data_IF_105114228596
#
_entry.id   IF_105114228596
#
_cell.length_a   1.000
_cell.length_b   1.000
_cell.length_c   1.000
_cell.angle_alpha   90.00
_cell.angle_beta   90.00
_cell.angle_gamma   90.00
#
_symmetry.space_group_name_H-M   'P 1'
#
loop_
_entity.id
_entity.type
_entity.pdbx_description
1 polymer ?
#
# COMPACT_ATOMS: atom_id res chain seq x y z
N UNK A 1 -16.98 -7.32 27.40
CA UNK A 1 -16.49 -8.10 26.49
C UNK A 1 -15.66 -7.64 25.24
N UNK A 2 -14.80 -8.36 24.73
CA UNK A 2 -14.01 -8.09 23.68
C UNK A 2 -14.00 -7.85 22.69
N UNK A 3 -14.06 -6.81 22.07
CA UNK A 3 -13.91 -6.69 20.16
C UNK A 3 -12.77 -6.57 19.54
N UNK A 4 -12.82 -7.84 18.91
CA UNK A 4 -11.39 -7.65 17.63
C UNK A 4 -11.52 -7.20 16.62
N UNK A 5 -10.21 -6.77 15.81
CA UNK A 5 -10.44 -6.08 14.49
C UNK A 5 -8.90 -6.48 13.55
N UNK A 6 -8.80 -7.07 12.70
CA UNK A 6 -8.23 -7.11 11.73
C UNK A 6 -7.82 -6.75 9.98
N UNK A 7 -6.89 -6.66 9.62
CA UNK A 7 -6.37 -5.72 8.53
C UNK A 7 -6.10 -6.83 7.12
N UNK A 8 -6.73 -6.61 6.33
CA UNK A 8 -6.62 -7.19 4.87
C UNK A 8 -4.88 -6.92 4.55
N UNK A 9 -3.56 -7.80 4.59
CA UNK A 9 -2.42 -7.10 4.71
C UNK A 9 -2.23 -7.91 3.11
N UNK A 10 -1.46 -7.10 2.44
CA UNK A 10 -0.90 -7.28 1.13
C UNK A 10 0.68 -8.32 1.86
N UNK A 11 1.71 -8.41 2.60
CA UNK A 11 2.34 -8.73 3.37
C UNK A 11 3.42 -7.44 3.19
N UNK A 12 5.00 -7.81 4.32
CA UNK A 12 5.55 -6.68 5.18
C UNK A 12 6.74 -7.25 4.63
N UNK A 13 7.70 -6.20 4.02
CA UNK A 13 9.19 -6.26 4.02
C UNK A 13 10.21 -5.93 5.74
N UNK A 14 11.49 -5.71 5.61
CA UNK A 14 12.03 -5.65 6.65
C UNK A 14 12.18 -4.56 6.84
N UNK A 15 11.67 -4.16 8.19
CA UNK A 15 12.28 -2.56 8.73
C UNK A 15 13.64 -1.86 8.17
N UNK A 16 14.60 -2.72 8.43
CA UNK A 16 16.26 -2.35 8.01
C UNK A 16 16.12 -1.62 6.62
N UNK A 17 15.00 -2.42 5.60
CA UNK A 17 15.06 -1.92 4.09
C UNK A 17 14.75 -0.25 3.88
N UNK A 18 13.40 -0.19 4.94
CA UNK A 18 12.58 0.95 5.16
C UNK A 18 14.00 2.41 5.25
N UNK A 19 14.11 1.62 6.63
CA UNK A 19 15.51 2.55 6.95
C UNK A 19 16.64 2.56 6.10
N UNK A 20 17.06 2.03 5.25
CA UNK A 20 17.41 2.21 4.19
C UNK A 20 17.06 3.26 3.13
N UNK A 21 15.93 3.28 2.68
CA UNK A 21 15.46 4.02 2.32
C UNK A 21 15.27 5.37 2.37
N UNK A 22 15.40 5.52 3.64
CA UNK A 22 14.87 6.98 4.29
C UNK A 22 16.29 7.68 4.28
N UNK A 23 17.29 6.78 4.67
CA UNK A 23 18.83 7.20 4.38
C UNK A 23 19.09 7.60 3.49
N UNK A 24 18.46 6.87 2.27
CA UNK A 24 19.32 6.94 0.83
C UNK A 24 18.24 8.61 0.09
N UNK A 25 17.03 9.15 0.71
CA UNK A 25 16.61 10.14 0.22
C UNK A 25 16.79 11.46 1.53
N UNK A 26 17.39 11.26 2.81
CA UNK A 26 17.95 11.94 3.59
C UNK A 26 19.70 12.61 2.90
N UNK A 27 20.15 11.28 2.46
CA UNK A 27 21.52 11.52 1.77
C UNK A 27 21.32 12.93 0.35
N UNK A 28 20.44 12.00 -0.51
CA UNK A 28 19.69 12.65 -1.65
C UNK A 28 19.14 14.83 -1.14
N UNK A 29 18.92 14.56 -0.45
CA UNK A 29 18.19 15.70 0.32
C UNK A 29 18.99 16.93 1.15
N UNK A 30 20.09 16.12 1.51
CA UNK A 30 21.52 16.73 2.54
C UNK A 30 20.71 17.15 3.74
N UNK A 31 19.55 16.35 4.08
CA UNK A 31 18.68 16.98 5.34
C UNK A 31 18.32 15.80 5.78
N UNK A 32 18.17 15.43 7.32
CA UNK A 32 17.13 14.73 7.84
C UNK A 32 15.54 14.98 7.97
N UNK A 33 14.90 13.34 7.74
CA UNK A 33 13.61 13.38 7.29
C UNK A 33 12.86 13.20 8.79
N UNK A 34 11.95 13.96 8.89
CA UNK A 34 11.24 14.23 10.66
C UNK A 34 10.25 13.27 10.26
N UNK A 35 9.07 13.60 9.38
CA UNK A 35 8.31 12.30 9.19
C UNK A 35 8.46 11.98 7.47
N UNK A 36 7.94 10.99 7.75
CA UNK A 36 7.31 9.79 6.48
C UNK A 36 6.01 9.57 6.31
N UNK A 37 5.15 9.95 5.31
CA UNK A 37 3.79 10.06 5.22
C UNK A 37 3.58 9.07 3.28
N UNK A 38 3.44 7.92 4.01
CA UNK A 38 2.66 6.96 3.16
C UNK A 38 1.49 7.60 2.67
N UNK A 39 1.00 7.42 1.49
CA UNK A 39 0.00 7.52 0.50
C UNK A 39 -0.86 9.40 0.61
N UNK A 40 0.31 9.98 1.08
CA UNK A 40 -0.16 11.12 0.41
C UNK A 40 -1.15 11.74 0.07
N UNK A 41 -2.01 12.52 1.11
CA UNK A 41 -3.33 13.17 -0.05
C UNK A 41 -2.49 14.82 -0.88
N UNK A 42 -1.74 15.29 0.07
CA UNK A 42 -1.48 16.45 -0.39
C UNK A 42 -1.06 17.09 -1.84
N UNK A 43 -0.25 16.11 -2.26
CA UNK A 43 -0.21 16.49 -3.60
C UNK A 43 -1.36 16.36 -4.52
N UNK A 44 -1.96 15.10 -4.94
CA UNK A 44 -2.75 14.55 -5.45
C UNK A 44 -4.03 14.08 -5.09
N UNK A 45 -4.37 14.22 -3.63
CA UNK A 45 -6.12 13.92 -3.13
C UNK A 45 -5.96 12.15 -2.91
N UNK A 46 -5.66 11.60 -3.82
CA UNK A 46 -5.26 9.96 -3.92
C UNK A 46 -4.01 9.64 -4.85
N UNK A 47 -3.91 7.88 -4.49
CA UNK A 47 -2.94 7.48 -5.01
C UNK A 47 -1.93 7.03 -4.12
N UNK A 48 -0.42 6.88 -4.40
CA UNK A 48 0.72 5.86 -3.40
C UNK A 48 1.81 7.34 -3.23
N UNK A 49 1.49 8.64 -3.35
CA UNK A 49 2.53 9.46 -3.46
C UNK A 49 3.62 9.69 -1.78
N UNK A 50 4.39 9.34 -2.06
CA UNK A 50 4.99 9.54 -0.49
C UNK A 50 5.32 11.50 -0.32
N UNK A 51 5.17 11.93 0.85
CA UNK A 51 5.52 13.25 1.27
C UNK A 51 6.73 12.69 2.31
N UNK A 52 7.60 13.82 2.42
CA UNK A 52 8.55 13.72 3.52
C UNK A 52 8.74 15.06 3.86
N UNK A 53 8.67 15.44 5.60
CA UNK A 53 9.16 16.41 6.02
C UNK A 53 10.12 16.57 6.61
N UNK A 54 11.14 17.40 6.13
CA UNK A 54 12.61 17.50 6.80
C UNK A 54 12.22 18.32 8.21
N UNK A 55 13.56 18.20 8.75
CA UNK A 55 13.83 19.36 10.53
C UNK A 55 13.75 19.91 10.20
N UNK A 56 13.64 20.52 8.69
CA UNK A 56 14.01 22.18 8.62
C UNK A 56 12.52 22.79 7.90
N UNK A 57 11.52 21.83 8.27
CA UNK A 57 10.28 22.02 7.97
C UNK A 57 9.87 21.69 6.40
N UNK A 58 11.13 21.54 5.41
CA UNK A 58 10.22 21.58 4.02
C UNK A 58 10.21 20.35 3.69
N UNK A 59 8.63 20.07 2.93
CA UNK A 59 7.92 19.52 2.20
C UNK A 59 8.49 18.58 1.15
N UNK A 60 8.74 17.33 1.18
CA UNK A 60 9.40 17.04 -0.45
C UNK A 60 8.04 15.57 -0.84
N UNK A 61 7.96 15.78 -1.95
CA UNK A 61 6.90 14.30 -2.81
C UNK A 61 7.57 13.23 -3.75
N UNK A 62 8.01 12.04 -3.55
CA UNK A 62 8.17 11.19 -4.01
C UNK A 62 7.15 10.20 -4.64
N UNK A 63 7.13 9.95 -6.13
CA UNK A 63 6.02 8.63 -6.48
C UNK A 63 6.66 7.22 -5.83
N UNK A 64 6.06 6.85 -5.21
CA UNK A 64 6.43 5.42 -4.25
C UNK A 64 6.75 4.18 -5.76
N UNK A 65 6.21 4.41 -6.77
CA UNK A 65 6.78 3.51 -7.46
C UNK A 65 8.09 3.33 -7.96
N UNK A 66 8.51 4.46 -8.17
CA UNK A 66 9.61 4.93 -8.32
C UNK A 66 11.52 4.59 -7.12
N UNK A 67 10.61 4.63 -5.65
CA UNK A 67 11.39 4.27 -4.63
C UNK A 67 11.51 2.72 -4.44
N UNK A 68 13.03 2.45 -4.48
CA UNK A 68 13.72 0.69 -4.31
C UNK A 68 12.54 0.06 -3.50
N UNK A 69 12.38 0.69 -2.16
CA UNK A 69 11.52 0.32 -1.15
C UNK A 69 10.37 -0.30 -1.63
N UNK A 70 9.64 0.67 -2.42
CA UNK A 70 8.11 0.33 -2.37
C UNK A 70 7.97 -0.51 -3.99
N UNK A 71 8.95 -0.09 -4.54
CA UNK A 71 9.10 -0.96 -6.15
C UNK A 71 9.56 -2.92 -5.59
N UNK A 72 10.07 -3.03 -4.69
CA UNK A 72 10.78 -4.25 -4.01
C UNK A 72 8.95 -5.02 -3.69
N UNK A 73 8.40 -3.80 -2.28
CA UNK A 73 7.53 -4.34 -1.99
C UNK A 73 6.05 -4.50 -3.08
N UNK A 74 5.65 -3.69 -3.91
CA UNK A 74 4.78 -4.34 -5.12
C UNK A 74 5.21 -5.24 -5.85
N UNK A 75 6.24 -5.55 -6.27
CA UNK A 75 6.84 -6.46 -6.54
C UNK A 75 6.92 -8.29 -6.26
N UNK A 76 6.57 -8.12 -5.01
CA UNK A 76 6.63 -8.87 -4.18
C UNK A 76 8.20 -9.76 -3.78
N UNK A 77 9.18 -8.83 -4.36
CA UNK A 77 10.64 -9.03 -3.89
C UNK A 77 11.04 -9.28 -2.66
N UNK A 78 10.89 -8.28 -2.03
CA UNK A 78 11.33 -7.92 -0.54
C UNK A 78 10.22 -8.41 0.27
N UNK A 79 9.48 -9.16 0.58
CA UNK A 79 8.45 -9.49 1.26
C UNK A 79 8.92 -10.54 2.29
N UNK A 80 8.69 -10.94 3.35
CA UNK A 80 9.61 -12.00 4.12
C UNK A 80 8.42 -13.37 3.73
N UNK A 81 9.33 -14.29 4.11
CA UNK A 81 9.02 -15.72 3.83
C UNK A 81 7.80 -16.22 3.84
N UNK A 82 7.33 -15.84 5.03
CA UNK A 82 6.00 -16.17 5.87
C UNK A 82 5.16 -16.03 5.44
N UNK A 83 5.17 -14.40 4.50
CA UNK A 83 3.96 -13.85 3.63
C UNK A 83 3.41 -14.52 2.30
N UNK A 84 4.14 -15.32 1.83
CA UNK A 84 3.85 -16.59 0.33
C UNK A 84 3.16 -17.48 1.32
N UNK A 85 2.95 -17.90 2.83
CA UNK A 85 2.41 -19.14 3.14
C UNK A 85 1.98 -18.64 4.61
N UNK A 86 1.09 -17.21 4.47
CA UNK A 86 0.17 -16.18 5.15
C UNK A 86 -0.84 -17.54 5.47
N UNK A 87 -1.25 -18.27 6.61
CA UNK A 87 -2.47 -18.62 6.72
C UNK A 87 -4.08 -17.33 7.20
N UNK A 88 -3.45 -16.31 7.12
CA UNK A 88 -4.33 -15.58 7.48
C UNK A 88 -4.92 -14.90 5.85
N UNK A 89 -4.29 -15.22 4.99
CA UNK A 89 -4.31 -14.49 3.25
C UNK A 89 -5.63 -15.44 2.91
N UNK A 90 -6.89 -15.15 3.17
CA UNK A 90 -7.59 -16.43 3.22
C UNK A 90 -8.82 -14.95 3.43
N UNK A 91 -10.34 -15.87 3.35
CA UNK A 91 -11.79 -15.24 2.76
C UNK A 91 -11.96 -15.41 4.56
N UNK A 92 -11.68 -16.84 5.44
CA UNK A 92 -11.94 -16.67 6.92
C UNK A 92 -10.77 -15.82 7.84
N UNK A 93 -11.38 -15.18 8.58
CA UNK A 93 -10.83 -13.82 8.86
C UNK A 93 -11.04 -14.27 10.45
N UNK A 94 -9.97 -13.63 11.59
CA UNK A 94 -10.04 -13.84 13.07
C UNK A 94 -10.39 -13.23 13.52
N UNK A 95 -10.32 -11.77 13.04
CA UNK A 95 -10.96 -10.59 14.18
C UNK A 95 -12.66 -10.40 13.57
N UNK A 96 -13.43 -9.95 14.38
CA UNK A 96 -15.00 -9.88 14.71
C UNK A 96 -15.14 -8.61 13.23
N UNK A 97 -14.45 -8.14 13.29
CA UNK A 97 -14.40 -6.94 12.20
C UNK A 97 -12.90 -7.03 10.97
N UNK A 98 -13.19 -7.64 9.93
CA UNK A 98 -11.63 -7.24 8.95
C UNK A 98 -11.82 -5.79 8.39
N UNK A 99 -11.20 -5.09 8.07
CA UNK A 99 -10.68 -3.84 7.23
C UNK A 99 -9.70 -3.92 6.52
N UNK A 100 -10.11 -3.06 5.10
CA UNK A 100 -8.78 -2.78 3.86
C UNK A 100 -9.27 -1.98 3.29
N UNK A 101 -8.41 -1.76 2.20
CA UNK A 101 -8.70 -0.43 0.78
C UNK A 101 -9.72 -1.33 0.10
N UNK A 102 -10.85 -0.86 -0.34
CA UNK A 102 -11.52 -1.75 -1.61
C UNK A 102 -11.21 -1.17 -2.53
N UNK A 103 -10.19 -2.31 -3.13
CA UNK A 103 -10.19 -1.84 -4.44
C UNK A 103 -11.17 -2.21 -5.37
N UNK A 104 -10.88 -1.62 -6.47
CA UNK A 104 -11.84 -1.91 -7.99
C UNK A 104 -12.93 -1.00 -7.36
N UNK A 105 -13.58 -0.68 -6.29
CA UNK A 105 -14.86 -0.08 -5.83
C UNK A 105 -15.34 0.82 -6.68
N UNK A 106 -14.66 1.98 -7.73
CA UNK A 106 -15.21 2.55 -8.94
C UNK A 106 -16.00 2.07 -9.34
N UNK A 107 -15.65 0.72 -10.18
CA UNK A 107 -16.68 -0.66 -10.88
C UNK A 107 -17.51 -0.96 -10.39
N UNK A 108 -17.39 -0.79 -9.04
CA UNK A 108 -18.86 -1.54 -8.35
C UNK A 108 -19.86 -0.44 -8.26
N UNK A 109 -19.16 0.35 -7.61
CA UNK A 109 -19.95 1.52 -7.28
C UNK A 109 -20.00 2.86 -7.97
N UNK A 110 -19.87 3.18 -9.16
CA UNK A 110 -19.68 4.38 -10.18
C UNK A 110 -19.85 5.88 -9.18
N UNK A 111 -21.15 5.82 -8.64
CA UNK A 111 -21.79 7.01 -8.34
C UNK A 111 -21.26 7.26 -6.72
N UNK A 112 -20.69 6.98 -6.07
CA UNK A 112 -19.90 6.97 -5.04
C UNK A 112 -18.57 8.22 -5.06
N UNK A 113 -18.63 9.09 -4.21
CA UNK A 113 -17.67 9.87 -3.89
C UNK A 113 -16.17 9.28 -3.53
N UNK A 114 -15.25 8.98 -3.79
CA UNK A 114 -14.33 8.52 -3.58
C UNK A 114 -12.86 9.03 -3.34
N UNK A 115 -13.23 9.94 -3.42
CA UNK A 115 -11.99 11.04 -3.32
C UNK A 115 -11.18 10.91 -2.10
N UNK A 116 -11.37 10.61 -1.15
CA UNK A 116 -10.34 10.12 0.49
C UNK A 116 -10.35 8.70 0.07
N UNK A 117 -11.12 7.92 -1.00
CA UNK A 117 -10.92 6.04 -0.63
C UNK A 117 -12.13 6.04 -0.39
N UNK A 118 -11.98 4.67 -0.29
CA UNK A 118 -13.49 4.04 0.26
C UNK A 118 -12.79 2.84 0.96
N UNK A 119 -13.00 2.87 2.39
CA UNK A 119 -13.18 1.09 3.21
C UNK A 119 -13.60 0.04 2.56
N UNK A 120 -13.07 -1.31 2.93
CA UNK A 120 -13.71 -2.57 2.93
C UNK A 120 -13.56 -2.58 4.59
N UNK A 121 -15.26 -2.75 4.76
CA UNK A 121 -14.77 -3.53 6.05
C UNK A 121 -15.84 -4.86 5.57
N UNK A 122 -15.54 -5.96 6.60
CA UNK A 122 -16.08 -7.49 6.43
C UNK A 122 -16.59 -7.72 8.15
N UNK A 123 -17.85 -8.27 8.24
CA UNK A 123 -18.04 -8.42 9.38
C UNK A 123 -18.31 -9.80 8.99
N UNK A 124 -17.75 -10.90 10.41
CA UNK A 124 -17.43 -11.93 10.21
C UNK A 124 -17.43 -12.43 11.33
N UNK A 125 -18.32 -11.89 12.49
CA UNK A 125 -18.47 -12.76 13.73
C UNK A 125 -20.42 -12.41 14.23
N UNK A 126 -21.03 -12.85 15.10
CA UNK A 126 -22.04 -11.87 15.43
C UNK A 126 -21.62 -10.54 16.60
N UNK A 127 -20.35 -10.85 16.78
CA UNK A 127 -20.09 -9.86 17.91
C UNK A 127 -19.63 -8.65 16.66
N UNK A 128 -19.35 -9.23 15.46
CA UNK A 128 -18.87 -8.11 14.86
C UNK A 128 -20.31 -7.29 14.09
N UNK A 129 -21.27 -7.92 13.80
CA UNK A 129 -22.49 -7.76 13.40
C UNK A 129 -23.61 -6.77 14.48
N UNK A 130 -23.65 -7.12 15.95
CA UNK A 130 -23.70 -6.62 16.99
C UNK A 130 -22.93 -5.20 17.29
N UNK A 131 -21.74 -5.21 16.93
CA UNK A 131 -20.93 -4.09 16.76
C UNK A 131 -21.48 -3.19 15.28
N UNK A 132 -21.22 -3.57 14.35
CA UNK A 132 -21.65 -3.03 12.92
C UNK A 132 -22.85 -2.04 13.33
N UNK A 133 -24.08 -3.00 14.01
CA UNK A 133 -25.53 -2.23 13.82
C UNK A 133 -25.45 -1.31 14.95
N UNK A 134 -24.83 -1.01 15.64
CA UNK A 134 -24.54 0.11 16.93
C UNK A 134 -23.73 1.43 15.94
N UNK A 135 -23.28 1.28 15.51
CA UNK A 135 -22.33 1.98 14.72
C UNK A 135 -22.60 2.73 12.94
N UNK A 136 -23.43 1.34 12.48
CA UNK A 136 -23.97 1.92 11.42
C UNK A 136 -24.59 2.93 10.82
N UNK A 137 -25.49 3.72 11.65
CA UNK A 137 -25.84 4.77 11.40
C UNK A 137 -25.22 6.13 11.80
N UNK A 138 -23.89 5.76 11.66
CA UNK A 138 -22.61 7.27 11.66
C UNK A 138 -21.51 6.81 10.97
N UNK A 139 -22.56 6.33 9.96
CA UNK A 139 -21.32 5.49 8.85
C UNK A 139 -21.68 5.81 7.49
N UNK A 140 -21.81 6.39 6.36
CA UNK A 140 -21.97 6.05 5.28
C UNK A 140 -21.22 5.01 4.17
N UNK A 141 -22.48 4.15 4.45
CA UNK A 141 -21.88 3.13 3.50
C UNK A 141 -22.51 2.27 2.79
N UNK A 142 -21.67 1.50 1.87
CA UNK A 142 -22.81 0.45 0.64
C UNK A 142 -22.72 -0.83 0.86
N UNK A 143 -23.73 -1.61 0.97
CA UNK A 143 -23.42 -2.98 1.02
C UNK A 143 -22.51 -3.72 -0.58
N UNK A 144 -22.10 -4.45 0.12
CA UNK A 144 -21.43 -5.31 -1.39
C UNK A 144 -21.21 -6.75 -1.11
N UNK A 145 -21.30 -7.62 -1.67
CA UNK A 145 -20.53 -8.76 -1.73
C UNK A 145 -19.12 -9.28 -1.61
N UNK A 146 -19.16 -10.66 -0.53
CA UNK A 146 -17.58 -10.68 -0.71
C UNK A 146 -16.58 -11.15 -2.19
N UNK A 147 -17.89 -11.42 -3.56
CA UNK A 147 -16.77 -11.56 -4.10
C UNK A 147 -16.90 -10.62 -5.03
N UNK A 148 -17.45 -9.79 -5.08
CA UNK A 148 -17.03 -8.44 -5.69
C UNK A 148 -15.89 -7.74 -4.80
N UNK A 149 -15.48 -8.46 -3.57
CA UNK A 149 -14.41 -7.70 -3.01
C UNK A 149 -13.30 -8.45 -3.17
N UNK A 150 -13.37 -9.62 -3.58
CA UNK A 150 -12.30 -10.48 -3.75
C UNK A 150 -11.66 -10.40 -5.09
N UNK A 151 -12.47 -9.39 -6.27
CA UNK A 151 -11.96 -9.01 -7.77
C UNK A 151 -10.97 -8.25 -7.62
N UNK A 152 -10.73 -7.09 -6.90
CA UNK A 152 -9.87 -5.98 -6.13
C UNK A 152 -8.91 -6.86 -5.09
N UNK A 153 -9.29 -7.86 -4.39
CA UNK A 153 -7.71 -7.98 -3.58
C UNK A 153 -7.78 -9.47 -3.16
N UNK A 154 -6.70 -10.05 -3.21
CA UNK A 154 -6.40 -10.75 -3.92
C UNK A 154 -6.16 -11.97 -2.38
N UNK A 155 -5.65 -11.27 -1.57
CA UNK A 155 -5.31 -11.81 -0.34
C UNK A 155 -6.50 -12.02 0.99
N UNK A 156 -8.01 -11.80 0.17
CA UNK A 156 -9.01 -12.56 0.71
C UNK A 156 -8.94 -13.78 -0.11
N UNK A 157 -8.59 -14.47 -0.82
CA UNK A 157 -7.84 -15.74 -1.73
C UNK A 157 -7.24 -16.34 -1.03
N UNK A 158 -5.69 -16.50 -1.49
CA UNK A 158 -4.80 -16.65 -1.09
C UNK A 158 -3.25 -15.81 -0.63
N UNK A 159 -2.47 -16.63 -0.58
CA UNK A 159 -1.05 -15.68 -0.03
C UNK A 159 -0.61 -14.71 -1.74
N UNK A 160 0.63 -14.25 -1.88
CA UNK A 160 0.64 -14.17 -2.75
C UNK A 160 2.01 -14.77 -3.39
N UNK A 161 1.65 -15.17 -4.87
CA UNK A 161 2.83 -16.29 -4.82
C UNK A 161 4.52 -15.91 -4.88
N UNK A 162 5.28 -16.40 -4.60
CA UNK A 162 6.55 -16.57 -4.43
C UNK A 162 7.43 -16.00 -5.43
N UNK A 163 8.03 -14.96 -5.92
CA UNK A 163 8.81 -14.56 -7.09
C UNK A 163 10.28 -15.47 -7.07
N UNK A 164 10.58 -15.47 -8.09
CA UNK A 164 12.02 -16.09 -7.96
C UNK A 164 13.03 -15.05 -7.68
N UNK A 165 12.59 -13.78 -7.80
CA UNK A 165 13.19 -12.31 -7.61
C UNK A 165 13.54 -12.02 -6.45
N UNK A 166 12.27 -12.91 -5.41
CA UNK A 166 12.37 -12.64 -3.60
C UNK A 166 13.64 -13.42 -3.50
N UNK A 167 13.81 -14.83 -3.70
CA UNK A 167 14.74 -15.51 -3.55
C UNK A 167 16.41 -15.27 -3.63
N UNK A 168 16.29 -15.08 -4.99
CA UNK A 168 17.49 -14.37 -5.07
C UNK A 168 18.07 -12.75 -4.39
N UNK A 169 17.27 -11.82 -4.29
CA UNK A 169 17.21 -11.02 -3.44
C UNK A 169 17.54 -11.25 -1.76
N UNK A 170 16.72 -12.59 -1.63
CA UNK A 170 16.91 -12.76 -0.14
C UNK A 170 18.48 -13.27 0.36
N UNK A 171 18.50 -14.50 -0.67
CA UNK A 171 20.23 -15.10 -0.21
C UNK A 171 21.42 -13.77 -0.45
N UNK A 172 20.94 -12.58 -1.31
CA UNK A 172 21.89 -11.89 -1.95
C UNK A 172 22.27 -10.77 -0.75
N UNK A 173 20.74 -10.35 -0.07
CA UNK A 173 20.75 -8.98 1.14
C UNK A 173 22.15 -9.14 1.82
N UNK A 174 22.45 -9.59 2.76
CA UNK A 174 23.52 -10.32 3.40
C UNK A 174 24.77 -9.84 2.85
N UNK A 175 25.25 -9.73 1.56
CA UNK A 175 26.35 -9.87 1.14
C UNK A 175 26.50 -8.51 0.31
N UNK A 176 26.07 -7.66 0.08
CA UNK A 176 25.85 -6.67 -0.58
C UNK A 176 25.66 -5.42 0.53
N UNK A 177 25.72 -3.93 -0.74
CA UNK A 177 25.62 -3.36 0.16
C UNK A 177 24.20 -2.74 -0.56
N UNK A 178 23.62 -1.85 -0.06
CA UNK A 178 22.08 -1.14 -0.46
C UNK A 178 21.96 -0.23 -1.78
N UNK A 179 23.06 -0.01 -2.24
CA UNK A 179 22.65 0.71 -3.53
C UNK A 179 23.13 -0.33 -4.69
N UNK A 180 24.09 -1.48 -4.25
CA UNK A 180 23.81 -2.77 -5.22
C UNK A 180 22.93 -3.42 -5.03
N UNK A 181 22.11 -3.61 -4.30
CA UNK A 181 20.62 -4.23 -3.46
C UNK A 181 19.70 -3.56 -4.48
N UNK A 182 19.56 -2.19 -4.46
CA UNK A 182 18.48 -1.41 -5.53
C UNK A 182 19.28 -1.73 -6.67
N UNK A 183 20.22 -1.67 -7.35
CA UNK A 183 20.33 -1.85 -8.79
C UNK A 183 19.96 -3.12 -9.27
N UNK A 184 20.62 -3.98 -8.63
CA UNK A 184 20.01 -5.93 -8.83
C UNK A 184 18.30 -5.83 -8.96
N UNK A 185 18.22 -5.60 -8.07
CA UNK A 185 16.62 -6.05 -7.66
C UNK A 185 15.61 -5.27 -7.62
N UNK A 186 15.64 -4.06 -6.90
CA UNK A 186 14.85 -2.85 -6.82
C UNK A 186 14.51 -1.69 -7.32
N UNK A 187 15.25 -1.70 -8.90
CA UNK A 187 15.48 -0.83 -10.04
C UNK A 187 14.18 -0.91 -11.01
N UNK A 188 13.14 -0.26 -11.14
CA UNK A 188 12.23 -0.29 -12.22
C UNK A 188 12.98 -0.04 -13.23
N UNK A 189 13.01 -1.05 -14.66
CA UNK A 189 13.07 -0.67 -15.90
C UNK A 189 13.25 0.88 -16.47
N UNK A 190 13.88 1.62 -17.33
CA UNK A 190 13.70 2.95 -17.78
C UNK A 190 12.57 2.88 -18.48
N UNK A 191 11.94 2.22 -19.09
CA UNK A 191 10.40 2.28 -19.87
C UNK A 191 9.37 2.51 -18.85
N UNK A 192 9.82 1.87 -17.63
CA UNK A 192 8.29 1.78 -16.06
C UNK A 192 8.91 3.67 -15.75
N UNK A 193 9.79 3.87 -15.44
CA UNK A 193 10.27 4.89 -15.17
C UNK A 193 9.49 6.39 -15.66
N UNK A 194 9.96 6.13 -16.87
CA UNK A 194 9.47 7.09 -17.87
C UNK A 194 8.16 7.33 -18.12
N UNK A 195 7.22 5.99 -18.23
CA UNK A 195 5.78 5.62 -18.05
C UNK A 195 5.69 6.67 -17.03
N UNK A 196 5.88 6.55 -15.43
CA UNK A 196 5.46 6.92 -14.28
C UNK A 196 5.48 8.43 -14.36
N UNK A 197 6.83 9.13 -14.75
CA UNK A 197 6.98 10.65 -15.06
C UNK A 197 6.06 11.19 -16.10
N UNK A 198 5.61 10.55 -17.38
CA UNK A 198 4.44 10.91 -17.69
C UNK A 198 3.31 11.13 -17.37
N UNK A 199 2.99 9.91 -16.53
CA UNK A 199 1.68 10.29 -15.55
C UNK A 199 1.88 11.02 -14.75
N UNK A 200 2.76 11.39 -14.36
CA UNK A 200 2.54 12.76 -13.03
C UNK A 200 2.65 13.76 -13.97
N UNK A 201 3.03 14.05 -15.39
CA UNK A 201 3.00 15.28 -15.79
C UNK A 201 1.40 15.36 -16.47
N UNK A 202 1.48 14.42 -16.70
CA UNK A 202 -0.38 14.94 -16.84
C UNK A 202 -1.20 15.02 -16.17
N UNK A 203 -0.65 14.38 -14.44
CA UNK A 203 -1.62 14.87 -13.68
C UNK A 203 -1.91 16.03 -12.98
N UNK A 204 -0.26 16.81 -13.42
CA UNK A 204 0.17 18.36 -12.77
C UNK A 204 -0.61 19.01 -13.99
N UNK A 205 -0.50 18.85 -15.10
CA UNK A 205 -1.08 19.68 -16.25
C UNK A 205 -2.81 19.76 -16.63
N UNK A 206 -3.60 18.54 -16.10
CA UNK A 206 -4.46 18.44 -16.51
C UNK A 206 -4.98 19.39 -15.20
N UNK A 207 -4.58 19.46 -14.01
CA UNK A 207 -4.90 19.71 -12.82
C UNK A 207 -6.12 18.49 -12.61
N UNK A 208 -5.93 18.03 -10.83
CA UNK A 208 -7.20 17.02 -10.47
C UNK A 208 -8.27 17.99 -10.45
N UNK A 209 -9.14 18.31 -11.62
CA UNK A 209 -10.31 19.23 -11.16
C UNK A 209 -11.57 18.26 -11.64
N UNK A 210 -10.77 17.13 -11.47
CA UNK A 210 -12.23 16.07 -12.57
C UNK A 210 -12.08 14.78 -11.48
N UNK A 211 -11.40 14.88 -10.15
CA UNK A 211 -11.63 13.50 -9.76
C UNK A 211 -11.77 13.98 -8.18
N UNK A 212 -12.71 15.43 -7.61
CA UNK A 212 -13.33 15.57 -6.66
C UNK A 212 -15.13 14.93 -6.64
#
# INVERSE_FOLDING_TARGET
MLLTSDLICHGVPSNDLFIKQIRKLENINACKIEEFLFRSKARFGQGCDIQVISCEGKSRFYNAELLPYFYGFWNNITLRPSCFVCGFAQTQRAGDITLGDYWLAKKEFPDVKMSKGLSLALVNTNKGEELWYKISNNLEYRESTLHQAERGQGQLKAPVCRPQANIDFLYSYGDMDFVSCCKNFLTPPLKYKLKCHIKNIIKLIIGFKYWK
#
